data_IF_074065873304
#
_entry.id   IF_074065873304
#
_cell.length_a   1.000
_cell.length_b   1.000
_cell.length_c   1.000
_cell.angle_alpha   90.00
_cell.angle_beta   90.00
_cell.angle_gamma   90.00
#
_symmetry.space_group_name_H-M   'P 1'
#
loop_
_entity.id
_entity.type
_entity.pdbx_description
1 polymer ?
#
# COMPACT_ATOMS: atom_id res chain seq x y z
N UNK A 1 18.58 -34.51 13.79
CA UNK A 1 17.91 -33.57 14.24
C UNK A 1 17.83 -31.80 13.49
N UNK A 2 16.74 -31.91 13.30
CA UNK A 2 16.09 -30.40 12.74
C UNK A 2 16.24 -29.60 12.68
N UNK A 3 17.55 -28.90 12.15
CA UNK A 3 17.20 -27.17 12.35
C UNK A 3 16.58 -26.71 11.41
N UNK A 4 15.58 -26.28 11.58
CA UNK A 4 14.68 -25.12 11.30
C UNK A 4 14.57 -24.26 12.10
N UNK A 5 15.14 -23.03 11.83
CA UNK A 5 15.32 -21.75 12.54
C UNK A 5 14.49 -21.09 11.87
N UNK A 6 12.98 -20.64 11.95
CA UNK A 6 12.09 -20.24 11.38
C UNK A 6 12.18 -18.65 11.80
N UNK A 7 13.39 -18.21 12.07
CA UNK A 7 13.59 -16.57 11.62
C UNK A 7 13.29 -15.61 10.74
N UNK A 8 11.84 -15.48 10.47
CA UNK A 8 11.84 -15.17 9.68
C UNK A 8 10.95 -13.66 10.71
N UNK A 9 11.94 -13.03 10.76
CA UNK A 9 12.17 -11.67 11.08
C UNK A 9 11.73 -10.37 10.42
N UNK A 10 10.44 -10.18 10.67
CA UNK A 10 9.75 -8.89 9.53
C UNK A 10 10.74 -8.16 9.55
N UNK A 11 11.25 -7.29 8.70
CA UNK A 11 11.96 -5.66 9.30
C UNK A 11 10.66 -5.10 9.45
N UNK A 12 10.68 -4.02 10.18
CA UNK A 12 9.77 -3.69 10.43
C UNK A 12 9.99 -1.88 9.51
N UNK A 13 11.18 -1.90 9.62
CA UNK A 13 11.89 -0.32 9.05
C UNK A 13 11.34 -0.67 7.19
N UNK A 14 11.55 -1.67 6.91
CA UNK A 14 11.39 -2.68 5.27
C UNK A 14 10.20 -2.56 5.16
N UNK A 15 9.08 -3.26 6.24
CA UNK A 15 8.11 -2.99 6.17
C UNK A 15 7.51 -1.42 5.58
N UNK A 16 7.80 -0.12 6.56
CA UNK A 16 7.29 1.02 6.36
C UNK A 16 7.75 1.59 5.42
N UNK A 17 9.22 1.52 4.51
CA UNK A 17 9.50 1.68 3.31
C UNK A 17 8.71 1.29 2.17
N UNK A 18 8.11 -0.23 2.46
CA UNK A 18 7.52 -0.20 1.47
C UNK A 18 6.35 0.11 0.97
N UNK A 19 5.24 0.80 2.68
CA UNK A 19 4.06 1.01 3.01
C UNK A 19 4.00 2.67 1.94
N UNK A 20 5.53 3.68 2.75
CA UNK A 20 5.62 4.84 1.60
C UNK A 20 5.49 4.81 0.26
N UNK A 21 6.52 3.65 -0.20
CA UNK A 21 6.98 3.28 -1.71
C UNK A 21 5.23 3.05 -2.37
N UNK A 22 4.18 2.53 -1.66
CA UNK A 22 3.20 1.78 -2.30
C UNK A 22 2.07 3.35 -2.39
N UNK A 23 2.03 4.22 -1.25
CA UNK A 23 1.23 5.26 -0.93
C UNK A 23 1.92 6.58 -2.16
N UNK A 24 3.05 6.70 -2.35
CA UNK A 24 3.78 7.24 -3.31
C UNK A 24 3.01 7.14 -4.93
N UNK A 25 3.23 5.57 -4.76
CA UNK A 25 3.11 5.11 -6.05
C UNK A 25 1.00 5.27 -6.60
N UNK A 26 0.72 5.41 -5.77
CA UNK A 26 -0.76 5.10 -5.54
C UNK A 26 -1.47 6.71 -6.15
N UNK A 27 -0.11 7.51 -5.57
CA UNK A 27 -0.28 9.50 -5.71
C UNK A 27 -0.07 9.78 -7.45
N UNK A 28 1.11 8.72 -7.45
CA UNK A 28 1.65 9.08 -9.40
C UNK A 28 0.64 8.25 -9.91
N UNK A 29 -0.21 7.50 -9.59
CA UNK A 29 -1.15 6.42 -10.59
C UNK A 29 -2.15 7.61 -10.47
N UNK A 30 -2.80 8.16 -9.52
CA UNK A 30 -3.74 9.33 -9.64
C UNK A 30 -3.91 10.31 -10.24
N UNK A 31 -2.08 11.00 -10.03
CA UNK A 31 -2.31 12.27 -10.73
C UNK A 31 -2.51 11.92 -12.51
N UNK A 32 -1.64 10.71 -12.99
CA UNK A 32 -1.20 10.21 -14.16
C UNK A 32 -2.79 10.05 -14.82
N UNK A 33 -3.90 9.53 -14.46
CA UNK A 33 -4.79 9.29 -14.71
C UNK A 33 -5.90 10.54 -14.67
N UNK A 34 -5.45 11.05 -13.84
CA UNK A 34 -6.53 12.17 -13.89
C UNK A 34 -5.64 13.44 -14.93
N UNK A 35 -4.50 13.38 -15.61
CA UNK A 35 -3.91 14.35 -16.16
C UNK A 35 -5.00 13.72 -17.95
N UNK A 36 -4.76 12.33 -17.88
CA UNK A 36 -5.53 11.57 -19.18
C UNK A 36 -6.92 12.29 -19.21
N UNK A 37 -7.58 12.32 -18.19
CA UNK A 37 -9.19 12.77 -17.95
C UNK A 37 -9.15 13.84 -18.55
N UNK A 38 -8.09 15.07 -18.28
CA UNK A 38 -8.04 16.38 -18.85
C UNK A 38 -7.64 15.88 -20.00
N UNK A 39 -6.93 15.23 -20.63
CA UNK A 39 -6.51 15.14 -22.38
C UNK A 39 -7.55 15.01 -22.90
N UNK A 40 -8.56 13.96 -22.86
CA UNK A 40 -9.23 13.29 -23.34
C UNK A 40 -10.69 14.66 -22.80
N UNK A 41 -11.03 15.26 -22.25
CA UNK A 41 -12.01 16.55 -22.12
C UNK A 41 -11.42 17.22 -22.66
N UNK A 42 -10.09 17.59 -22.87
CA UNK A 42 -9.53 19.12 -23.94
C UNK A 42 -9.93 18.21 -25.09
N UNK A 43 -9.59 17.15 -25.23
CA UNK A 43 -10.09 16.29 -26.47
C UNK A 43 -11.41 16.80 -27.56
N UNK A 44 -11.73 17.57 -26.84
CA UNK A 44 -13.83 17.19 -27.24
C UNK A 44 -14.26 17.36 -28.27
N UNK A 45 -13.75 17.00 -29.77
CA UNK A 45 -14.39 16.94 -30.87
C UNK A 45 -14.42 15.79 -31.94
N UNK A 46 -14.34 14.62 -31.18
CA UNK A 46 -14.89 13.05 -31.96
C UNK A 46 -15.47 12.26 -30.51
N UNK A 47 -14.92 12.14 -29.32
CA UNK A 47 -14.85 11.11 -28.64
C UNK A 47 -16.05 10.68 -27.47
N UNK A 48 -17.04 10.59 -28.20
CA UNK A 48 -18.72 9.80 -28.11
C UNK A 48 -18.72 8.36 -27.96
N UNK A 49 -17.29 7.58 -28.54
CA UNK A 49 -17.32 6.48 -28.77
C UNK A 49 -17.40 5.27 -27.29
N UNK A 50 -17.50 4.32 -27.66
CA UNK A 50 -16.93 2.84 -26.58
C UNK A 50 -15.85 3.19 -25.95
N UNK A 51 -14.93 3.46 -26.39
CA UNK A 51 -13.49 3.58 -26.53
C UNK A 51 -13.67 5.10 -24.98
N UNK A 52 -14.42 6.31 -25.10
CA UNK A 52 -14.84 7.12 -23.92
C UNK A 52 -15.20 6.22 -22.40
N UNK A 53 -16.12 5.00 -22.62
CA UNK A 53 -16.78 4.16 -21.71
C UNK A 53 -15.82 3.80 -21.05
N UNK A 54 -14.90 2.48 -22.31
CA UNK A 54 -13.82 1.91 -21.75
C UNK A 54 -12.70 2.49 -20.60
N UNK A 55 -12.50 3.75 -21.55
CA UNK A 55 -11.61 4.70 -20.25
C UNK A 55 -12.14 5.08 -18.93
N UNK A 56 -13.53 5.46 -19.17
CA UNK A 56 -13.96 5.56 -17.74
C UNK A 56 -13.64 4.47 -16.93
N UNK A 57 -14.13 3.15 -17.27
CA UNK A 57 -14.50 2.02 -16.52
C UNK A 57 -12.63 1.38 -15.99
N UNK A 58 -11.67 1.69 -16.76
CA UNK A 58 -10.58 1.37 -16.40
C UNK A 58 -10.39 2.36 -15.12
N UNK A 59 -10.30 3.78 -15.26
CA UNK A 59 -10.08 4.69 -14.36
C UNK A 59 -10.54 4.02 -13.26
N UNK A 60 -12.52 3.91 -13.17
CA UNK A 60 -12.96 3.50 -11.59
C UNK A 60 -12.30 2.22 -11.35
N UNK A 61 -11.69 1.23 -12.20
CA UNK A 61 -10.84 -0.03 -11.33
C UNK A 61 -9.82 0.05 -10.93
N UNK A 62 -8.63 1.08 -11.38
CA UNK A 62 -7.92 1.64 -11.08
C UNK A 62 -7.84 2.21 -9.44
N UNK A 63 -8.84 3.29 -9.96
CA UNK A 63 -9.04 4.14 -8.01
C UNK A 63 -9.14 3.19 -7.27
N UNK A 64 -10.60 1.87 -8.02
CA UNK A 64 -10.82 0.43 -6.81
C UNK A 64 -9.31 0.49 -6.23
N UNK A 65 -8.63 -0.46 -7.17
CA UNK A 65 -7.47 -0.87 -6.92
C UNK A 65 -6.72 -0.07 -6.09
N UNK A 66 -6.79 0.78 -6.18
CA UNK A 66 -5.78 1.69 -5.84
C UNK A 66 -5.85 2.13 -4.01
N UNK A 67 -7.49 2.16 -3.71
CA UNK A 67 -8.08 2.19 -2.92
C UNK A 67 -7.96 0.76 -1.89
N UNK A 68 -8.29 0.13 -2.82
CA UNK A 68 -7.85 -1.32 -1.98
C UNK A 68 -6.31 -1.81 -1.46
N UNK A 69 -5.60 -1.15 -2.25
CA UNK A 69 -4.33 -1.26 -1.87
C UNK A 69 -3.52 -0.29 -0.67
N UNK A 70 -4.67 0.66 -0.03
CA UNK A 70 -4.67 1.60 0.81
C UNK A 70 -4.87 0.87 1.88
N UNK A 71 -5.95 0.39 2.05
CA UNK A 71 -6.85 -0.04 3.09
C UNK A 71 -6.09 -1.21 3.40
N UNK A 72 -5.57 -2.30 2.61
CA UNK A 72 -4.71 -3.61 3.03
C UNK A 72 -3.37 -3.04 3.82
N UNK A 73 -2.84 -1.45 3.22
CA UNK A 73 -1.55 -1.66 3.92
C UNK A 73 -1.39 -0.47 5.40
N UNK A 74 -2.83 0.07 5.50
CA UNK A 74 -3.19 0.24 6.59
C UNK A 74 -3.53 -1.04 7.87
N UNK A 75 -4.21 -1.80 7.15
CA UNK A 75 -4.29 -2.91 8.20
C UNK A 75 -2.47 -4.05 8.81
N UNK A 76 -1.98 -3.61 7.45
CA UNK A 76 -0.91 -4.27 7.80
C UNK A 76 0.35 -3.37 8.47
N UNK A 77 -0.07 -2.44 8.49
CA UNK A 77 0.67 -0.88 9.73
C UNK A 77 0.67 -1.39 11.03
N UNK A 78 -0.99 -1.39 11.16
CA UNK A 78 -1.68 -2.21 12.80
C UNK A 78 -1.27 -3.33 12.38
N UNK A 79 -1.06 -3.87 11.64
CA UNK A 79 -0.36 -5.56 12.24
C UNK A 79 1.27 -5.18 13.20
N UNK A 80 2.07 -4.66 12.32
CA UNK A 80 3.08 -4.21 12.41
C UNK A 80 3.51 -3.63 13.96
N UNK A 81 2.48 -2.51 13.69
CA UNK A 81 2.42 -1.83 15.08
C UNK A 81 2.33 -3.03 16.30
N UNK A 82 1.51 -3.13 16.19
CA UNK A 82 0.85 -4.60 17.82
C UNK A 82 2.66 -5.65 17.80
N UNK A 83 2.81 -5.99 16.60
CA UNK A 83 4.00 -6.34 16.72
C UNK A 83 5.10 -6.03 17.37
N UNK A 84 5.71 -4.60 16.98
CA UNK A 84 6.54 -3.55 17.82
C UNK A 84 6.57 -3.72 18.54
N UNK A 85 5.37 -3.54 19.62
CA UNK A 85 4.80 -3.22 20.95
C UNK A 85 5.12 -4.40 21.98
N UNK A 86 4.89 -6.03 20.91
CA UNK A 86 5.08 -6.96 21.81
C UNK A 86 5.91 -7.30 22.43
N UNK A 87 7.03 -7.10 21.08
CA UNK A 87 8.63 -7.78 20.83
C UNK A 87 9.03 -6.56 22.02
N UNK A 88 8.68 -5.15 22.34
CA UNK A 88 9.39 -4.27 23.03
C UNK A 88 9.21 -3.99 24.17
N UNK A 89 8.06 -4.43 24.53
CA UNK A 89 7.58 -4.79 25.89
C UNK A 89 8.09 -6.43 26.48
N UNK A 90 8.28 -7.70 25.69
CA UNK A 90 8.69 -8.64 26.41
C UNK A 90 9.99 -8.32 26.35
N UNK A 91 10.87 -7.69 25.40
CA UNK A 91 12.31 -7.36 25.72
C UNK A 91 12.63 -6.38 27.50
N UNK A 92 11.54 -5.44 27.43
CA UNK A 92 11.85 -5.11 28.63
C UNK A 92 12.04 -5.81 29.49
N UNK A 93 10.14 -6.20 29.63
CA UNK A 93 10.24 -7.57 30.60
C UNK A 93 11.05 -8.54 31.01
N UNK A 94 12.09 -8.86 29.87
CA UNK A 94 13.23 -10.00 30.05
C UNK A 94 14.28 -9.05 30.83
N UNK A 95 14.63 -7.89 30.19
CA UNK A 95 16.04 -7.22 30.90
C UNK A 95 16.03 -6.78 32.29
N UNK A 96 14.58 -6.63 32.83
CA UNK A 96 14.41 -6.40 34.34
C UNK A 96 14.33 -7.64 34.95
N UNK A 97 13.86 -8.73 34.51
CA UNK A 97 13.98 -9.70 34.93
C UNK A 97 15.54 -10.73 35.66
N UNK A 98 16.59 -10.26 35.06
CA UNK A 98 17.93 -10.57 35.41
C UNK A 98 18.61 -9.74 36.77
N UNK A 99 19.02 -9.54 37.58
CA UNK A 99 20.11 -9.03 38.66
C UNK A 99 21.15 -8.85 37.83
#
# INVERSE_FOLDING_TARGET
>A
MMSDDYSYRVDLTQLDEAIEAMASFGTEVDGILADVDRHVADLHLSWSSDAAQAQRAAHDRWMAGAAEMRENLDELREVAHRAHTHYSEVGRTNEGMWP
#
